data_IF_601472661338
#
_entry.id   IF_601472661338
#
_cell.length_a   1.000
_cell.length_b   1.000
_cell.length_c   1.000
_cell.angle_alpha   90.00
_cell.angle_beta   90.00
_cell.angle_gamma   90.00
#
_symmetry.space_group_name_H-M   'P 1'
#
loop_
_entity.id
_entity.type
_entity.pdbx_description
1 polymer ?
#
# COMPACT_ATOMS: atom_id res chain seq x y z
N UNK A 1 -1.16 6.19 19.76
CA UNK A 1 -0.34 7.24 19.35
C UNK A 1 0.58 7.18 18.19
N UNK A 2 0.84 8.52 17.58
CA UNK A 2 1.64 8.45 16.17
C UNK A 2 2.84 8.88 16.62
N UNK A 3 3.93 8.38 16.12
CA UNK A 3 5.44 8.83 15.66
C UNK A 3 5.83 9.23 14.30
N UNK A 4 6.45 10.03 14.87
CA UNK A 4 6.81 10.69 13.74
C UNK A 4 8.62 10.88 13.69
N UNK A 5 8.81 10.43 12.60
CA UNK A 5 10.52 10.09 12.12
C UNK A 5 10.96 11.30 11.31
N UNK A 6 12.52 11.47 12.05
CA UNK A 6 12.99 12.71 11.84
C UNK A 6 13.83 12.83 10.55
N UNK A 7 13.85 11.56 9.97
CA UNK A 7 14.57 11.52 8.60
C UNK A 7 13.98 10.46 8.08
N UNK A 8 13.62 10.58 6.53
CA UNK A 8 13.12 9.06 5.76
C UNK A 8 13.87 7.85 5.95
N UNK A 9 15.27 7.89 5.78
CA UNK A 9 16.26 6.61 5.94
C UNK A 9 16.40 5.78 7.18
N UNK A 10 15.88 6.79 8.44
CA UNK A 10 15.98 6.17 9.33
C UNK A 10 14.74 5.40 9.92
N UNK A 11 13.73 5.36 8.64
CA UNK A 11 12.18 4.88 8.93
C UNK A 11 12.31 3.26 9.56
N UNK A 12 12.95 2.34 8.98
CA UNK A 12 12.94 0.89 9.38
C UNK A 12 13.48 0.89 10.74
N UNK A 13 14.73 1.64 10.75
CA UNK A 13 15.50 1.56 12.07
C UNK A 13 14.25 1.88 13.07
N UNK A 14 13.59 2.68 13.14
CA UNK A 14 12.55 3.46 14.26
C UNK A 14 11.38 2.35 14.31
N UNK A 15 11.02 1.24 13.19
CA UNK A 15 10.11 1.01 13.17
C UNK A 15 10.49 -0.66 14.05
N UNK A 16 11.55 -0.75 13.78
CA UNK A 16 12.12 -2.15 14.62
C UNK A 16 12.18 -1.45 16.20
N UNK A 17 12.21 -0.64 16.67
CA UNK A 17 12.23 -0.06 17.79
C UNK A 17 11.46 0.37 18.65
N UNK A 18 10.15 0.64 17.54
CA UNK A 18 8.66 0.86 18.07
C UNK A 18 7.21 -0.18 17.44
N UNK A 19 7.59 -1.20 17.00
CA UNK A 19 7.20 -2.60 16.15
C UNK A 19 5.58 -1.92 16.08
N UNK A 20 5.20 -0.98 14.89
CA UNK A 20 4.02 -0.01 14.88
C UNK A 20 2.81 -1.05 14.72
N UNK A 21 1.64 -0.88 15.14
CA UNK A 21 0.55 -1.66 14.46
C UNK A 21 -0.20 -1.14 13.51
N UNK A 22 0.08 0.12 12.56
CA UNK A 22 0.31 0.45 11.56
C UNK A 22 1.06 1.47 10.74
N UNK A 23 1.25 0.90 9.85
CA UNK A 23 2.46 1.08 8.87
C UNK A 23 2.41 2.20 7.61
N UNK A 24 2.14 2.85 6.95
CA UNK A 24 1.83 3.95 5.49
C UNK A 24 3.13 3.87 5.31
N UNK A 25 3.53 3.46 4.10
CA UNK A 25 4.68 4.08 3.51
C UNK A 25 4.99 4.16 1.92
N UNK A 26 5.74 4.17 1.33
CA UNK A 26 6.33 4.21 -0.24
C UNK A 26 6.70 2.90 -0.31
N UNK A 27 6.52 2.63 -1.61
CA UNK A 27 7.48 0.67 -1.68
C UNK A 27 8.91 0.77 -1.69
N UNK A 28 9.46 1.74 -1.91
CA UNK A 28 10.89 1.53 -1.61
C UNK A 28 11.28 1.53 -0.24
N UNK A 29 10.63 1.84 1.23
CA UNK A 29 10.57 1.19 2.25
C UNK A 29 10.79 -0.05 2.47
N UNK A 30 9.77 -0.74 1.43
CA UNK A 30 9.12 -2.34 1.91
C UNK A 30 10.54 -2.99 0.95
N UNK A 31 10.53 -2.20 -0.03
CA UNK A 31 11.89 -3.08 -0.55
C UNK A 31 13.45 -3.20 -0.25
N UNK A 32 13.70 -1.91 0.72
CA UNK A 32 14.82 -2.15 1.77
C UNK A 32 14.39 -3.18 2.58
N UNK A 33 13.17 -3.56 3.68
CA UNK A 33 12.92 -4.38 3.97
C UNK A 33 12.73 -5.84 3.49
N UNK A 34 12.28 -5.90 2.46
CA UNK A 34 12.12 -7.39 1.80
C UNK A 34 13.82 -7.83 1.03
N UNK A 35 14.32 -6.65 0.87
CA UNK A 35 15.64 -6.96 0.89
C UNK A 35 16.93 -7.55 2.07
N UNK A 36 16.44 -7.14 3.31
CA UNK A 36 17.13 -7.52 4.30
C UNK A 36 16.63 -8.83 4.64
N UNK A 37 14.92 -9.14 5.04
CA UNK A 37 14.52 -10.49 4.72
C UNK A 37 15.25 -12.06 3.81
N UNK A 38 14.68 -11.34 2.61
CA UNK A 38 15.01 -12.31 1.79
C UNK A 38 16.51 -12.65 2.06
N UNK A 39 17.97 -11.84 2.28
CA UNK A 39 18.99 -12.16 2.18
C UNK A 39 19.30 -12.72 3.73
N UNK A 40 18.75 -12.54 4.57
CA UNK A 40 18.46 -13.17 5.79
C UNK A 40 18.45 -14.78 5.94
N UNK A 41 17.29 -14.94 4.91
CA UNK A 41 16.28 -15.98 4.89
C UNK A 41 17.76 -17.52 3.97
N UNK A 42 17.82 -16.68 2.69
CA UNK A 42 18.65 -17.11 1.95
C UNK A 42 20.39 -17.17 2.95
N UNK A 43 20.62 -16.73 3.68
CA UNK A 43 21.67 -16.67 4.31
C UNK A 43 21.94 -18.22 5.36
N UNK A 44 20.71 -18.09 6.26
CA UNK A 44 20.41 -19.10 7.00
C UNK A 44 20.11 -20.31 6.46
N UNK A 45 20.26 -21.42 6.68
CA UNK A 45 19.85 -22.78 6.10
C UNK A 45 18.70 -22.93 6.62
N UNK A 46 18.43 -22.54 8.37
CA UNK A 46 17.10 -22.84 9.19
C UNK A 46 16.01 -22.06 9.14
N UNK A 47 16.51 -21.20 8.70
CA UNK A 47 15.34 -19.94 8.08
C UNK A 47 14.80 -20.29 6.63
N UNK A 48 15.58 -21.19 5.58
CA UNK A 48 15.18 -21.26 4.12
C UNK A 48 14.20 -22.92 4.17
N UNK A 49 14.43 -23.61 4.88
CA UNK A 49 14.50 -24.89 5.25
C UNK A 49 13.00 -24.97 6.10
N UNK A 50 13.21 -24.21 7.38
CA UNK A 50 12.50 -24.59 8.34
C UNK A 50 11.19 -23.64 8.04
N UNK A 51 11.40 -22.46 7.44
CA UNK A 51 9.47 -22.10 7.02
C UNK A 51 8.70 -22.58 6.52
N UNK A 52 9.84 -23.67 5.94
CA UNK A 52 8.85 -24.95 5.00
C UNK A 52 8.02 -26.36 6.02
N UNK A 53 8.49 -26.52 7.15
CA UNK A 53 7.87 -27.23 7.80
C UNK A 53 6.73 -26.22 9.01
N UNK A 54 5.34 -26.89 8.84
CA UNK A 54 4.47 -26.26 9.45
C UNK A 54 3.98 -25.63 10.71
N UNK A 55 4.90 -26.47 11.74
CA UNK A 55 5.70 -26.40 13.12
C UNK A 55 6.20 -25.55 13.32
N UNK A 56 7.45 -25.16 12.41
CA UNK A 56 8.48 -24.50 13.03
C UNK A 56 8.04 -23.06 11.73
N UNK A 57 7.43 -23.28 10.93
CA UNK A 57 6.57 -21.91 10.47
C UNK A 57 6.56 -20.66 10.99
N UNK A 58 5.60 -21.10 12.21
CA UNK A 58 5.01 -19.91 12.47
C UNK A 58 5.91 -18.95 14.19
N UNK A 59 6.76 -19.86 14.36
CA UNK A 59 7.97 -19.06 15.08
C UNK A 59 8.88 -18.64 14.13
N UNK A 60 9.60 -19.05 12.85
CA UNK A 60 10.34 -18.72 12.23
C UNK A 60 9.59 -17.21 11.90
N UNK A 61 8.10 -17.21 10.86
CA UNK A 61 7.60 -15.76 10.61
C UNK A 61 7.66 -14.88 11.55
N UNK A 62 7.27 -15.22 12.71
CA UNK A 62 7.13 -13.90 14.08
C UNK A 62 8.32 -13.36 14.74
N UNK A 63 9.42 -14.79 14.46
CA UNK A 63 10.81 -13.94 14.54
C UNK A 63 11.54 -13.08 13.39
N UNK A 64 11.07 -13.41 12.37
CA UNK A 64 11.42 -12.39 11.13
C UNK A 64 10.81 -11.22 10.85
N UNK A 65 9.39 -11.46 11.22
CA UNK A 65 8.15 -9.77 11.58
C UNK A 65 8.97 -9.10 12.56
N UNK A 66 9.27 -9.79 13.82
CA UNK A 66 9.60 -8.84 14.61
C UNK A 66 10.68 -7.93 14.40
N UNK A 67 11.97 -8.58 14.06
CA UNK A 67 13.42 -8.16 13.00
C UNK A 67 13.19 -7.37 12.29
N UNK A 68 12.42 -7.49 11.11
CA UNK A 68 12.07 -6.01 10.30
C UNK A 68 10.93 -5.13 10.86
N UNK A 69 10.73 -4.93 12.49
CA UNK A 69 10.13 -4.17 12.71
C UNK A 69 8.79 -3.84 12.92
N UNK A 70 7.99 -5.30 11.97
CA UNK A 70 6.81 -5.69 12.16
C UNK A 70 6.04 -6.48 12.60
N UNK A 71 6.46 -6.89 14.11
CA UNK A 71 6.43 -7.96 15.15
C UNK A 71 4.53 -7.53 15.52
N UNK A 72 4.15 -6.40 15.82
CA UNK A 72 2.96 -6.09 16.01
C UNK A 72 2.17 -5.55 15.24
N UNK A 73 2.61 -5.80 14.22
CA UNK A 73 1.91 -4.98 12.65
C UNK A 73 0.48 -5.67 12.38
N UNK A 74 -0.61 -4.64 12.72
CA UNK A 74 -1.72 -5.13 12.28
C UNK A 74 -2.27 -4.71 10.43
N UNK A 75 -1.84 -3.54 10.11
CA UNK A 75 -1.92 -3.20 8.72
C UNK A 75 -0.94 -2.38 8.07
N UNK A 76 -0.28 -2.53 7.15
CA UNK A 76 0.29 -1.73 6.52
C UNK A 76 0.35 -1.51 5.08
N UNK A 77 0.02 -0.15 4.58
CA UNK A 77 -0.64 0.16 3.05
C UNK A 77 0.96 0.98 2.54
N UNK A 78 1.44 0.51 1.18
CA UNK A 78 2.28 0.78 0.34
C UNK A 78 1.25 1.63 -0.89
N UNK A 79 1.61 3.11 -0.86
CA UNK A 79 1.15 3.84 -2.25
C UNK A 79 1.61 4.57 -2.23
N UNK A 80 1.35 5.65 -3.00
CA UNK A 80 1.98 6.94 -4.28
C UNK A 80 3.21 6.15 -5.14
N UNK A 81 2.99 5.22 -5.21
CA UNK A 81 3.79 4.45 -6.64
C UNK A 81 3.31 3.11 -6.28
N UNK A 82 3.43 2.69 -7.69
CA UNK A 82 3.25 1.09 -8.04
C UNK A 82 4.36 0.52 -7.09
N UNK A 83 4.23 -0.92 -6.48
CA UNK A 83 5.08 -1.97 -5.70
C UNK A 83 5.07 -3.32 -6.51
N UNK A 84 6.02 -4.05 -6.86
CA UNK A 84 6.47 -5.34 -6.60
C UNK A 84 5.55 -5.75 -6.30
N UNK A 85 4.85 -6.68 -7.08
CA UNK A 85 4.17 -8.38 -6.31
C UNK A 85 5.13 -8.91 -5.64
N UNK A 86 6.08 -9.56 -6.30
CA UNK A 86 6.69 -10.18 -5.63
C UNK A 86 6.99 -9.50 -3.56
N UNK A 87 7.21 -8.57 -3.73
CA UNK A 87 7.01 -7.90 -1.89
C UNK A 87 5.70 -7.99 -1.66
N UNK A 88 4.90 -7.96 -2.17
CA UNK A 88 3.59 -8.20 -1.19
C UNK A 88 3.22 -9.75 -1.33
N UNK A 89 3.70 -10.93 -2.62
CA UNK A 89 3.82 -12.30 -2.10
C UNK A 89 4.48 -12.39 -0.87
N UNK A 90 5.70 -12.22 -0.67
CA UNK A 90 6.71 -12.53 0.45
C UNK A 90 6.52 -12.15 1.64
N UNK A 91 5.76 -11.08 1.92
CA UNK A 91 5.32 -10.22 2.89
C UNK A 91 3.81 -11.04 3.41
N UNK A 92 3.06 -11.37 2.78
CA UNK A 92 1.80 -12.36 3.03
C UNK A 92 2.52 -14.02 3.10
N UNK A 93 3.48 -14.33 2.57
CA UNK A 93 4.24 -15.56 3.39
C UNK A 93 4.48 -15.66 4.37
N UNK A 94 4.95 -14.19 5.02
CA UNK A 94 5.52 -14.02 6.22
C UNK A 94 4.33 -13.47 7.33
N UNK A 95 3.51 -13.82 6.97
CA UNK A 95 1.82 -13.16 7.39
C UNK A 95 2.45 -11.78 7.48
N UNK A 96 3.01 -10.62 6.89
CA UNK A 96 3.13 -9.08 7.54
C UNK A 96 1.85 -9.15 6.39
N UNK A 97 0.69 -8.06 7.10
CA UNK A 97 -0.26 -7.34 6.06
C UNK A 97 0.44 -6.46 5.20
N UNK A 98 0.46 -6.38 4.42
CA UNK A 98 1.12 -5.32 3.80
C UNK A 98 -0.18 -5.23 2.29
N UNK A 99 -0.43 -3.91 2.11
CA UNK A 99 -1.82 -3.52 1.32
C UNK A 99 -1.06 -2.80 0.51
N UNK A 100 -1.62 -3.05 -0.93
CA UNK A 100 -1.50 -1.40 -1.99
C UNK A 100 -2.85 -0.49 -2.39
N UNK A 101 -2.76 0.62 -1.87
CA UNK A 101 -3.85 1.32 -2.45
C UNK A 101 -3.57 2.71 -3.50
N UNK A 102 -4.41 3.54 -4.09
CA UNK A 102 -4.12 3.98 -4.96
C UNK A 102 -5.15 5.31 -4.45
N UNK A 103 -4.48 6.86 -4.54
CA UNK A 103 -5.00 8.06 -4.34
C UNK A 103 -3.76 9.22 -4.45
N UNK A 104 -4.86 10.30 -4.62
CA UNK A 104 -3.96 11.47 -5.21
C UNK A 104 -4.24 12.51 -3.86
N UNK A 105 -3.65 14.06 -4.01
CA UNK A 105 -4.23 14.51 -2.76
C UNK A 105 -5.50 15.18 -2.76
N UNK A 106 -5.54 15.51 -4.26
CA UNK A 106 -6.84 15.76 -4.68
C UNK A 106 -8.29 15.48 -4.04
N UNK A 107 -8.27 13.53 -3.85
CA UNK A 107 -9.34 13.22 -3.22
C UNK A 107 -8.60 12.41 -2.19
N UNK A 108 -8.11 13.72 -1.18
CA UNK A 108 -8.04 13.19 0.35
C UNK A 108 -6.85 12.19 0.41
N UNK A 109 -6.33 11.53 -0.50
CA UNK A 109 -4.88 10.51 -0.82
C UNK A 109 -5.97 9.08 -0.50
N UNK A 110 -7.12 8.68 -0.82
CA UNK A 110 -7.63 7.48 -0.69
C UNK A 110 -8.43 7.21 -2.11
N UNK A 111 -8.14 6.68 -3.05
CA UNK A 111 -9.67 6.25 -3.74
C UNK A 111 -9.64 4.85 -3.54
N UNK A 112 -8.54 3.99 -3.67
CA UNK A 112 -8.82 2.47 -3.83
C UNK A 112 -7.99 1.94 -2.99
N UNK A 113 -8.21 0.59 -2.41
CA UNK A 113 -7.36 -0.18 -1.45
C UNK A 113 -7.55 -1.48 -1.48
N UNK A 114 -6.71 -2.20 -1.21
CA UNK A 114 -6.23 -3.66 -0.80
C UNK A 114 -6.78 -3.99 0.62
N UNK A 115 -7.69 -4.88 1.15
CA UNK A 115 -7.25 -5.41 2.11
C UNK A 115 -7.67 -6.46 3.21
N UNK A 116 -7.91 -7.08 4.24
CA UNK A 116 -8.18 -8.22 4.54
C UNK A 116 -9.53 -8.55 3.81
N UNK A 117 -9.46 -9.62 3.35
CA UNK A 117 -10.56 -10.12 2.45
C UNK A 117 -11.33 -9.63 1.33
N UNK A 118 -10.24 -8.72 0.68
CA UNK A 118 -10.62 -7.99 -0.46
C UNK A 118 -8.89 -7.87 -0.58
N UNK A 119 -8.41 -8.76 -1.21
CA UNK A 119 -6.70 -8.34 -1.67
C UNK A 119 -6.36 -9.11 -3.08
N UNK A 120 -6.37 -8.52 -3.92
CA UNK A 120 -5.90 -9.08 -5.39
C UNK A 120 -4.74 -8.50 -5.37
N UNK A 121 -3.51 -9.06 -5.30
CA UNK A 121 -1.84 -8.78 -5.63
C UNK A 121 -2.05 -8.23 -7.50
N UNK A 122 -0.92 -7.08 -7.24
CA UNK A 122 -1.19 -6.65 -9.13
C UNK A 122 -2.14 -5.75 -9.29
N UNK A 123 -3.28 -5.51 -8.28
CA UNK A 123 -4.05 -4.24 -8.23
C UNK A 123 -3.96 -3.40 -7.27
N UNK A 124 -4.46 -1.91 -7.58
CA UNK A 124 -4.42 -0.87 -6.48
C UNK A 124 -5.26 -0.91 -5.49
N UNK A 125 -6.49 -2.04 -5.97
CA UNK A 125 -7.52 -2.41 -4.82
C UNK A 125 -9.10 -1.89 -5.36
N UNK A 126 -9.75 -2.34 -4.54
CA UNK A 126 -11.65 -1.33 -4.90
C UNK A 126 -11.74 0.04 -4.23
N UNK A 127 -12.45 0.54 -4.72
CA UNK A 127 -12.81 1.97 -4.54
C UNK A 127 -13.17 1.85 -3.45
N UNK A 128 -12.59 3.11 -1.71
CA UNK A 128 -13.13 3.21 -0.96
C UNK A 128 -14.54 3.65 -0.52
N UNK A 129 -15.36 3.82 0.26
CA UNK A 129 -16.72 4.62 0.54
C UNK A 129 -16.61 6.00 0.41
N UNK A 130 -17.76 6.15 -0.38
CA UNK A 130 -17.92 7.59 -0.74
C UNK A 130 -17.10 8.14 -2.04
N UNK A 131 -16.10 6.76 -2.65
CA UNK A 131 -15.53 7.16 -3.87
C UNK A 131 -16.25 6.52 -5.00
N UNK A 132 -16.33 7.07 -5.49
CA UNK A 132 -16.86 6.69 -7.90
C UNK A 132 -15.58 6.72 -8.39
N UNK A 133 -15.55 5.46 -9.38
CA UNK A 133 -14.45 5.24 -10.00
C UNK A 133 -14.80 5.02 -11.25
N UNK A 134 -14.24 6.22 -12.63
CA UNK A 134 -15.07 5.44 -13.70
C UNK A 134 -13.62 5.33 -14.67
N UNK A 135 -13.47 4.56 -15.58
CA UNK A 135 -12.19 4.79 -17.08
C UNK A 135 -13.01 5.73 -18.09
N UNK A 136 -12.51 6.70 -18.29
CA UNK A 136 -12.96 7.58 -19.65
C UNK A 136 -12.02 6.34 -20.64
N UNK A 137 -12.86 7.19 -21.85
CA UNK A 137 -12.27 6.13 -23.34
C UNK A 137 -11.49 6.37 -24.02
N UNK A 138 -10.22 7.58 -23.24
CA UNK A 138 -8.80 7.35 -23.51
C UNK A 138 -8.36 6.25 -22.83
N UNK A 139 -9.00 5.48 -21.05
CA UNK A 139 -8.43 4.93 -20.36
C UNK A 139 -7.95 5.93 -19.02
N UNK A 140 -8.13 7.10 -18.95
CA UNK A 140 -8.27 8.05 -17.40
C UNK A 140 -8.87 7.26 -16.74
N UNK A 141 -8.07 7.84 -15.37
CA UNK A 141 -9.04 6.97 -14.58
C UNK A 141 -9.87 8.72 -13.82
N UNK A 142 -11.05 8.54 -13.47
CA UNK A 142 -11.60 9.47 -13.31
C UNK A 142 -12.60 9.15 -11.62
N UNK A 143 -12.34 10.01 -10.99
CA UNK A 143 -12.73 10.33 -9.60
C UNK A 143 -13.87 10.89 -9.10
N UNK A 144 -14.92 10.69 -8.52
CA UNK A 144 -15.92 11.32 -7.77
C UNK A 144 -16.35 10.83 -6.25
N UNK A 145 -17.20 11.78 -5.29
CA UNK A 145 -17.36 11.66 -4.26
C UNK A 145 -17.32 12.47 -3.10
N UNK A 146 -17.16 12.33 -1.86
CA UNK A 146 -17.25 13.27 -1.03
C UNK A 146 -15.58 13.48 -0.88
N UNK A 147 -14.77 12.37 -0.90
CA UNK A 147 -13.11 12.53 -0.61
C UNK A 147 -12.69 13.99 -1.71
N UNK A 148 -13.15 14.20 -2.57
CA UNK A 148 -12.51 15.08 -4.06
C UNK A 148 -12.55 16.17 -3.31
N UNK A 149 -11.37 16.78 -3.98
CA UNK A 149 -11.42 17.98 -3.00
C UNK A 149 -12.00 19.31 -3.64
N UNK A 150 -12.34 20.35 -3.10
CA UNK A 150 -13.58 21.52 -4.11
C UNK A 150 -13.07 22.67 -5.03
N UNK A 151 -11.74 21.83 -5.33
CA UNK A 151 -10.94 22.94 -6.00
C UNK A 151 -9.38 23.54 -5.73
N UNK A 152 -8.81 24.02 -5.96
CA UNK A 152 -7.68 25.16 -6.09
C UNK A 152 -7.93 26.23 -4.93
N UNK A 153 -6.81 26.83 -4.18
CA UNK A 153 -7.09 27.72 -3.42
C UNK A 153 -6.57 29.21 -4.36
N UNK A 154 -7.79 29.85 -4.18
CA UNK A 154 -7.54 30.93 -5.18
C UNK A 154 -7.47 31.05 -7.11
N UNK A 155 -8.30 29.60 -7.42
CA UNK A 155 -8.30 29.35 -8.87
C UNK A 155 -10.01 29.12 -9.19
N UNK A 156 -10.62 29.85 -8.92
CA UNK A 156 -12.30 29.42 -9.37
C UNK A 156 -12.31 28.74 -10.52
N UNK A 157 -11.47 29.47 -11.59
CA UNK A 157 -11.78 28.73 -13.29
C UNK A 157 -11.72 27.33 -13.11
N UNK A 158 -10.42 26.83 -12.36
CA UNK A 158 -9.94 25.62 -12.28
C UNK A 158 -10.77 24.67 -11.87
N UNK A 159 -11.94 25.02 -11.36
CA UNK A 159 -12.72 24.11 -11.18
C UNK A 159 -13.77 23.39 -11.92
N UNK A 160 -13.57 24.41 -13.35
CA UNK A 160 -14.40 23.90 -14.52
C UNK A 160 -14.19 23.26 -15.27
N UNK A 161 -12.89 23.37 -15.58
CA UNK A 161 -11.92 22.68 -16.57
C UNK A 161 -11.10 21.19 -16.07
N UNK A 162 -10.99 21.18 -14.46
CA UNK A 162 -10.66 20.11 -13.69
C UNK A 162 -11.78 18.49 -14.20
N UNK A 163 -12.78 18.71 -14.29
CA UNK A 163 -13.61 18.05 -14.21
C UNK A 163 -14.80 17.31 -15.71
N UNK A 164 -15.05 16.48 -15.66
CA UNK A 164 -15.99 16.09 -16.94
C UNK A 164 -17.04 15.84 -15.68
N UNK A 165 -17.99 17.05 -15.92
CA UNK A 165 -19.84 16.45 -15.20
C UNK A 165 -19.31 16.19 -13.59
N UNK A 166 -18.28 16.96 -13.03
CA UNK A 166 -18.13 16.43 -11.77
C UNK A 166 -17.58 15.57 -11.23
N UNK A 167 -16.72 14.90 -11.84
CA UNK A 167 -15.52 13.53 -12.08
C UNK A 167 -13.99 14.89 -12.13
N UNK A 168 -13.89 14.24 -11.03
CA UNK A 168 -12.28 14.91 -11.20
C UNK A 168 -11.20 13.81 -12.12
N UNK A 169 -10.49 14.54 -13.01
CA UNK A 169 -9.11 14.17 -13.91
C UNK A 169 -8.47 13.74 -13.15
N UNK A 170 -7.98 12.98 -13.34
CA UNK A 170 -6.06 12.36 -12.47
C UNK A 170 -5.43 12.18 -13.03
N UNK A 171 -5.15 12.28 -14.13
CA UNK A 171 -4.24 12.25 -15.26
C UNK A 171 -3.33 10.75 -15.54
N UNK A 172 -3.63 9.92 -14.00
CA UNK A 172 -3.26 8.66 -14.44
C UNK A 172 -4.23 7.37 -15.40
N UNK A 173 -3.66 6.34 -15.82
CA UNK A 173 -4.45 5.52 -16.97
C UNK A 173 -4.59 4.24 -15.96
N UNK A 174 -5.92 3.80 -15.90
CA UNK A 174 -6.12 2.66 -15.41
C UNK A 174 -6.96 1.49 -16.16
N UNK A 175 -7.63 0.53 -15.66
CA UNK A 175 -8.17 -0.52 -15.70
C UNK A 175 -8.61 -0.95 -14.65
N UNK A 176 -10.47 -1.11 -14.54
CA UNK A 176 -11.38 -1.66 -13.35
C UNK A 176 -11.69 -3.51 -14.18
N UNK A 177 -11.15 -4.24 -13.62
CA UNK A 177 -11.43 -5.59 -13.83
C UNK A 177 -13.19 -5.96 -13.45
N UNK A 178 -13.43 -7.33 -13.74
CA UNK A 178 -14.85 -7.76 -13.79
C UNK A 178 -15.02 -8.27 -12.05
N UNK A 179 -14.17 -8.25 -11.24
CA UNK A 179 -14.10 -7.84 -9.39
C UNK A 179 -14.49 -6.86 -8.95
N UNK A 180 -14.29 -5.79 -9.62
CA UNK A 180 -13.67 -4.23 -9.44
C UNK A 180 -12.87 -3.99 -8.77
N UNK A 181 -11.79 -4.43 -9.18
CA UNK A 181 -10.36 -3.58 -8.78
C UNK A 181 -9.38 -2.94 -9.42
N UNK A 182 -9.66 -2.19 -9.43
CA UNK A 182 -8.25 -1.03 -10.48
C UNK A 182 -6.54 -1.29 -10.29
#
# INVERSE_FOLDING_TARGET
HMHIVDHPLNTVDFAKEIQPHLFCSVPRIYEKVFDNLRSAINSKPILKYGLKIPLLSGLLKSKLRSAAGFGELRFAISGAAPINPDILTMFHDLDIPLYEGYGMTENTAGATLNFVGNNKIGTVGKALPETKIKIASDGEILLKGDPVMKGDYNKKKAREETGIAGWLSTGDSGIVDDDGYL
#
